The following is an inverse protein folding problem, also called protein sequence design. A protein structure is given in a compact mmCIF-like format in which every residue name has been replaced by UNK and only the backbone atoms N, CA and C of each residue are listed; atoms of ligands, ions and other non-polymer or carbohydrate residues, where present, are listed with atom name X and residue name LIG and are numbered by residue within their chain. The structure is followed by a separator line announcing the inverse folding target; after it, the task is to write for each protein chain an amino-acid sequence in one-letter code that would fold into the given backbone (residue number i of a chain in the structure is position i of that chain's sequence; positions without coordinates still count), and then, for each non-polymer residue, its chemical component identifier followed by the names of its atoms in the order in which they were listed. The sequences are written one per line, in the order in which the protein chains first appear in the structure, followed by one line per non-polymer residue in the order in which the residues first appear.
data_IF_748617589069
#
_entry.id   IF_748617589069
#
_cell.length_a   1.000
_cell.length_b   1.000
_cell.length_c   1.000
_cell.angle_alpha   90.00
_cell.angle_beta   90.00
_cell.angle_gamma   90.00
#
_symmetry.space_group_name_H-M   'P 1'
#
loop_
_entity.id
_entity.type
_entity.pdbx_description
1 polymer ?
#
# COMPACT_ATOMS: atom_id res chain seq x y z
N UNK A 1 4.26 -15.90 -8.25
CA UNK A 1 4.15 -17.14 -7.28
C UNK A 1 4.08 -16.33 -5.79
N UNK A 2 3.26 -16.36 -5.12
CA UNK A 2 3.79 -15.77 -3.63
C UNK A 2 2.72 -16.50 -2.94
N UNK A 3 2.44 -18.31 -2.83
CA UNK A 3 2.12 -19.22 -2.22
C UNK A 3 3.07 -19.73 -1.09
N UNK A 4 3.23 -19.32 -0.58
CA UNK A 4 4.51 -19.29 0.55
C UNK A 4 4.78 -18.50 1.84
N UNK A 5 4.15 -18.59 2.75
CA UNK A 5 4.65 -17.33 3.71
C UNK A 5 5.94 -16.92 3.89
N UNK A 6 5.86 -15.93 4.20
CA UNK A 6 6.82 -14.30 4.77
C UNK A 6 7.04 -14.21 6.04
N UNK A 7 7.50 -13.80 6.45
CA UNK A 7 8.14 -12.70 7.37
C UNK A 7 8.74 -11.80 7.74
N UNK A 8 8.09 -10.78 7.38
CA UNK A 8 8.99 -8.79 7.39
C UNK A 8 9.17 -8.63 9.05
N UNK A 9 10.35 -9.02 9.45
CA UNK A 9 11.14 -9.32 10.90
C UNK A 9 12.21 -7.71 10.63
N UNK A 10 12.01 -6.81 11.76
CA UNK A 10 12.98 -5.33 11.81
C UNK A 10 12.82 -4.61 13.13
N UNK A 11 13.97 -3.87 13.61
CA UNK A 11 13.43 -2.91 14.40
C UNK A 11 12.32 -1.81 14.01
N UNK A 12 12.55 -0.94 15.03
CA UNK A 12 11.60 0.61 14.14
C UNK A 12 12.38 0.77 13.11
N UNK A 13 11.47 1.74 12.49
CA UNK A 13 12.55 2.67 11.41
C UNK A 13 13.06 1.76 10.23
N UNK A 14 13.32 0.46 10.37
CA UNK A 14 13.64 -0.37 9.06
C UNK A 14 12.98 -0.81 8.36
N UNK A 15 11.63 0.30 7.59
CA UNK A 15 11.05 -0.47 6.27
C UNK A 15 10.01 -1.01 6.65
N UNK A 16 9.44 -1.97 7.85
CA UNK A 16 8.51 -3.15 7.60
C UNK A 16 7.28 -2.38 7.15
N UNK A 17 7.14 -1.26 7.12
CA UNK A 17 5.64 -1.10 7.15
C UNK A 17 5.69 -1.03 5.24
N UNK A 18 6.77 0.28 5.29
CA UNK A 18 7.06 0.50 3.34
C UNK A 18 7.64 -0.77 2.88
N UNK A 19 7.38 -2.29 3.08
CA UNK A 19 7.55 -3.47 2.41
C UNK A 19 6.80 -3.82 2.49
N UNK A 20 5.49 -4.02 3.40
CA UNK A 20 4.19 -4.34 3.38
C UNK A 20 3.37 -3.62 2.08
N UNK A 21 3.56 -2.19 2.26
CA UNK A 21 3.22 -1.54 1.46
C UNK A 21 3.45 -2.09 0.37
N UNK A 22 4.55 -1.89 -0.69
CA UNK A 22 4.94 -2.42 -1.61
C UNK A 22 4.44 -3.58 -2.34
N UNK A 23 4.74 -4.37 -1.24
CA UNK A 23 3.99 -6.17 -1.52
C UNK A 23 2.25 -5.76 -2.09
N UNK A 24 2.05 -5.04 -1.74
CA UNK A 24 0.32 -4.57 -1.40
C UNK A 24 0.30 -4.46 -2.98
N UNK A 25 0.77 -3.38 -3.34
CA UNK A 25 1.01 -2.43 -4.51
C UNK A 25 1.15 -3.22 -5.68
N UNK A 26 2.39 -4.19 -5.35
CA UNK A 26 2.93 -5.03 -6.62
C UNK A 26 1.75 -6.11 -6.50
N UNK A 27 0.94 -6.83 -6.07
CA UNK A 27 0.22 -7.97 -6.21
C UNK A 27 -1.04 -7.26 -6.53
N UNK A 28 -1.58 -6.12 -5.83
CA UNK A 28 -2.81 -4.86 -6.85
C UNK A 28 -2.41 -5.14 -8.42
N UNK A 29 -1.42 -4.44 -8.62
CA UNK A 29 -0.94 -4.20 -10.22
C UNK A 29 -0.75 -5.66 -10.68
N UNK A 30 -0.70 -6.97 -10.38
CA UNK A 30 -0.37 -8.14 -10.87
C UNK A 30 -2.07 -9.20 -11.21
N UNK A 31 -3.12 -8.45 -10.63
CA UNK A 31 -4.42 -9.24 -10.33
C UNK A 31 -5.12 -9.64 -9.17
N UNK A 32 -3.70 -9.56 -7.82
CA UNK A 32 -4.47 -10.40 -6.61
C UNK A 32 -4.39 -9.37 -5.82
N UNK A 33 -5.82 -10.01 -5.48
CA UNK A 33 -6.25 -9.34 -4.18
C UNK A 33 -6.07 -9.67 -2.77
N UNK A 34 -5.95 -8.33 -1.83
CA UNK A 34 -4.62 -8.07 -0.81
C UNK A 34 -5.38 -7.99 0.47
N UNK A 35 -5.25 -9.27 1.53
CA UNK A 35 -5.97 -8.75 2.86
C UNK A 35 -5.35 -7.96 3.91
N UNK A 36 -5.58 -6.99 4.01
CA UNK A 36 -4.13 -6.57 5.00
C UNK A 36 -4.87 -5.93 6.41
N UNK A 37 -4.16 -6.18 7.58
CA UNK A 37 -4.51 -5.41 8.93
C UNK A 37 -3.71 -4.20 9.01
N UNK A 38 -4.71 -3.07 8.67
CA UNK A 38 -3.31 -1.29 8.68
C UNK A 38 -4.14 -0.98 10.47
N UNK A 39 -3.54 -1.44 11.45
CA UNK A 39 -3.80 -1.53 13.21
C UNK A 39 -3.77 0.73 13.02
N UNK A 40 -2.52 0.88 12.26
CA UNK A 40 -1.91 2.32 12.47
C UNK A 40 -2.79 3.22 11.50
N UNK A 41 -3.47 3.08 10.44
CA UNK A 41 -3.88 4.03 9.60
C UNK A 41 -2.57 4.12 8.17
N UNK A 42 -1.09 3.38 8.31
CA UNK A 42 -0.22 3.57 7.37
C UNK A 42 -0.32 3.08 5.83
N UNK A 43 -1.32 1.92 5.98
CA UNK A 43 -1.35 1.91 4.75
C UNK A 43 -2.97 2.03 4.13
N UNK A 44 -4.00 2.85 4.85
CA UNK A 44 -5.29 3.37 4.14
C UNK A 44 -4.71 4.06 3.53
N UNK A 45 -3.74 5.28 3.46
CA UNK A 45 -3.87 6.46 2.10
C UNK A 45 -2.93 5.88 0.74
N UNK A 46 -3.12 4.34 0.23
CA UNK A 46 -3.07 3.61 -0.50
C UNK A 46 -3.99 3.81 -1.65
N UNK A 47 -5.28 3.92 -1.02
CA UNK A 47 -6.51 4.64 -1.92
C UNK A 47 -6.18 6.43 -2.64
N UNK A 48 -5.37 7.02 -2.19
CA UNK A 48 -5.26 8.45 -2.79
C UNK A 48 -3.91 8.63 -3.54
N UNK A 49 -3.93 9.01 -5.05
CA UNK A 49 -2.39 9.28 -5.67
C UNK A 49 -1.94 10.25 -4.75
N UNK A 50 -0.24 10.05 -5.39
CA UNK A 50 -0.02 10.75 -4.75
C UNK A 50 0.43 12.19 -5.31
N UNK A 51 1.07 13.42 -4.65
CA UNK A 51 1.20 14.77 -5.25
C UNK A 51 2.84 14.86 -6.28
N UNK A 52 3.21 14.65 -7.63
CA UNK A 52 4.52 14.87 -8.28
C UNK A 52 4.99 16.16 -8.04
N UNK A 53 5.30 16.66 -6.49
CA UNK A 53 6.02 17.87 -6.46
C UNK A 53 7.25 17.45 -4.91
N UNK A 54 7.74 18.92 -5.05
CA UNK A 54 9.04 19.22 -4.46
C UNK A 54 9.86 17.90 -3.94
N UNK A 55 10.21 17.26 -2.86
CA UNK A 55 11.06 16.21 -2.54
C UNK A 55 11.17 14.79 -3.21
N UNK A 56 9.37 14.69 -3.52
CA UNK A 56 9.03 13.83 -4.35
C UNK A 56 9.28 13.17 -5.44
N UNK A 57 8.96 14.45 -6.33
CA UNK A 57 9.22 14.67 -7.80
C UNK A 57 10.64 14.39 -7.92
N UNK A 58 11.85 14.73 -7.34
CA UNK A 58 12.82 14.96 -7.37
C UNK A 58 13.29 13.76 -7.33
N UNK A 59 12.99 12.43 -6.22
CA UNK A 59 13.41 11.19 -5.92
C UNK A 59 12.98 10.35 -7.52
N UNK A 60 11.62 10.50 -7.66
CA UNK A 60 11.20 10.14 -8.89
C UNK A 60 12.29 10.00 -10.14
N UNK A 61 12.57 11.38 -10.36
CA UNK A 61 13.03 11.79 -11.45
C UNK A 61 15.01 10.63 -11.27
N UNK A 62 14.86 11.18 -9.94
CA UNK A 62 16.46 10.49 -9.82
C UNK A 62 16.26 9.26 -9.81
N UNK A 63 15.86 8.44 -9.58
CA UNK A 63 15.40 6.47 -10.21
C UNK A 63 14.88 6.12 -11.47
N UNK A 64 14.56 7.22 -12.25
CA UNK A 64 14.03 6.96 -13.33
C UNK A 64 12.78 6.56 -13.47
N UNK A 65 11.82 7.07 -12.47
CA UNK A 65 10.64 6.31 -12.52
C UNK A 65 9.73 6.35 -13.48
N UNK A 66 8.09 6.29 -13.41
CA UNK A 66 7.64 6.67 -14.31
C UNK A 66 6.70 7.73 -13.91
N UNK A 67 7.22 8.90 -13.52
CA UNK A 67 6.65 10.12 -13.34
C UNK A 67 5.47 10.07 -12.70
N UNK A 68 4.49 10.97 -12.79
CA UNK A 68 3.19 10.91 -12.55
C UNK A 68 2.57 9.70 -12.15
N UNK A 69 2.81 8.92 -12.95
CA UNK A 69 2.34 7.80 -13.53
C UNK A 69 2.73 6.89 -12.09
N UNK A 70 4.16 7.24 -11.29
CA UNK A 70 3.89 6.35 -10.42
C UNK A 70 3.75 6.31 -9.37
N UNK A 71 3.14 7.74 -9.25
CA UNK A 71 1.82 7.52 -7.77
C UNK A 71 0.82 7.51 -8.11
N UNK A 72 0.16 6.56 -8.26
CA UNK A 72 -1.11 5.97 -8.52
C UNK A 72 -1.98 5.84 -7.55
N UNK A 73 -3.08 5.92 -6.91
CA UNK A 73 -3.91 5.42 -6.21
C UNK A 73 -4.29 3.67 -6.45
N UNK A 74 -4.89 2.99 -5.50
CA UNK A 74 -4.98 1.98 -5.42
C UNK A 74 -6.15 1.62 -5.06
N UNK A 75 -7.39 0.36 -5.81
CA UNK A 75 -8.66 0.29 -5.00
C UNK A 75 -8.49 -0.58 -3.70
N UNK A 76 -9.41 0.44 -2.83
CA UNK A 76 -9.34 -0.59 -1.48
C UNK A 76 -10.49 -0.19 -1.01
N UNK A 77 -10.82 -1.47 0.03
CA UNK A 77 -12.04 -1.42 0.68
C UNK A 77 -11.79 -1.85 2.17
N UNK A 78 -12.68 -0.90 2.96
CA UNK A 78 -12.22 -1.04 4.11
C UNK A 78 -13.30 -1.47 4.87
N UNK A 79 -12.87 -2.36 6.02
CA UNK A 79 -14.05 -3.41 6.69
C UNK A 79 -13.52 -2.85 8.49
N UNK A 80 -14.66 -2.92 9.44
CA UNK A 80 -14.49 -3.03 10.58
C UNK A 80 -14.19 -4.55 10.80
N UNK A 81 -13.82 -4.89 12.17
CA UNK A 81 -14.00 -6.12 12.89
C UNK A 81 -14.89 -7.05 13.12
N UNK A 82 -16.03 -6.28 12.44
CA UNK A 82 -17.11 -7.64 12.41
C UNK A 82 -17.73 -7.65 10.69
N UNK A 83 -16.78 -7.27 9.61
CA UNK A 83 -16.65 -7.43 8.44
C UNK A 83 -17.35 -6.44 8.05
N UNK A 84 -18.30 -5.34 8.13
CA UNK A 84 -18.75 -4.49 8.05
C UNK A 84 -18.21 -3.71 6.93
N UNK A 85 -18.58 -2.82 5.77
CA UNK A 85 -17.67 -1.80 4.95
C UNK A 85 -18.30 -0.81 5.72
N UNK A 86 -16.78 0.19 6.02
CA UNK A 86 -16.79 1.37 6.78
C UNK A 86 -15.88 2.38 6.05
N UNK A 87 -16.30 3.83 6.26
CA UNK A 87 -15.37 4.62 5.50
C UNK A 87 -14.69 5.24 6.14
N UNK A 88 -13.67 5.10 6.52
CA UNK A 88 -11.99 5.73 6.60
C UNK A 88 -10.89 5.12 7.69
N UNK A 89 -12.03 4.13 8.62
CA UNK A 89 -11.13 3.56 9.34
C UNK A 89 -11.18 1.68 9.85
N UNK A 90 -10.74 1.05 9.38
CA UNK A 90 -10.88 -0.70 9.79
C UNK A 90 -9.62 -1.36 9.31
N UNK A 91 -10.17 -2.53 8.91
CA UNK A 91 -9.10 -3.47 8.36
C UNK A 91 -9.19 -3.65 6.78
N UNK A 92 -8.54 -2.87 6.11
CA UNK A 92 -8.17 -3.17 4.56
C UNK A 92 -8.08 -3.69 4.17
N UNK A 93 -8.60 -4.63 3.11
CA UNK A 93 -8.89 -5.43 1.92
C UNK A 93 -8.34 -4.40 0.52
N UNK A 94 -7.24 -4.35 -0.04
CA UNK A 94 -6.92 -4.10 -0.87
C UNK A 94 -7.68 -4.99 -2.11
N UNK A 95 -8.47 -4.36 -2.89
CA UNK A 95 -8.84 -5.43 -3.79
C UNK A 95 -9.17 -5.31 -5.44
N UNK A 96 -8.84 -5.67 -6.31
CA UNK A 96 -8.91 -5.43 -7.44
C UNK A 96 -10.17 -6.45 -7.91
#
# INVERSE_FOLDING_TARGET
MANRHGLIAGATGTGKTVTLRKLAETFSNDGVPVFLVDVKGDLSGLVQAGSYQGKIAERIDQFGLSGEAYLNGFPVSFWDVFGEVVEGEGVGLIFM
#
